data_IF_209915745969
#
_entry.id   IF_209915745969
#
_cell.length_a   1.000
_cell.length_b   1.000
_cell.length_c   1.000
_cell.angle_alpha   90.00
_cell.angle_beta   90.00
_cell.angle_gamma   90.00
#
_symmetry.space_group_name_H-M   'P 1'
#
loop_
_entity.id
_entity.type
_entity.pdbx_description
1 polymer ?
#
# COMPACT_ATOMS: atom_id res chain seq x y z
N UNK A 1 33.30 -5.32 0.76
CA UNK A 1 32.45 -4.32 1.48
C UNK A 1 31.03 -3.64 0.57
N UNK A 2 30.03 -3.87 1.24
CA UNK A 2 28.70 -3.52 0.29
C UNK A 2 28.52 -1.86 0.84
N UNK A 3 28.32 -1.19 -0.05
CA UNK A 3 28.20 0.24 -0.24
C UNK A 3 26.80 0.31 0.97
N UNK A 4 26.52 0.88 1.33
CA UNK A 4 25.42 0.90 2.57
C UNK A 4 24.57 1.94 1.27
N UNK A 5 24.22 1.52 0.70
CA UNK A 5 22.98 1.83 0.05
C UNK A 5 22.20 3.09 0.73
N UNK A 6 22.11 4.47 0.50
CA UNK A 6 21.76 5.23 1.12
C UNK A 6 20.35 5.63 1.38
N UNK A 7 18.96 5.67 1.57
CA UNK A 7 17.70 6.70 1.49
C UNK A 7 18.13 7.91 1.62
N UNK A 8 17.17 8.72 0.91
CA UNK A 8 17.47 9.74 0.99
C UNK A 8 17.10 10.63 2.52
N UNK A 9 17.39 11.48 2.81
CA UNK A 9 17.36 12.02 4.91
C UNK A 9 15.84 11.82 4.70
N UNK A 10 15.27 12.22 4.03
CA UNK A 10 13.46 12.92 4.16
C UNK A 10 12.63 11.13 4.54
N UNK A 11 13.04 10.37 3.65
CA UNK A 11 12.39 9.24 3.46
C UNK A 11 13.22 8.46 5.27
N UNK A 12 14.00 8.50 5.82
CA UNK A 12 14.84 7.85 6.56
C UNK A 12 13.62 8.54 7.60
N UNK A 13 14.21 10.01 7.74
CA UNK A 13 13.13 10.40 9.10
C UNK A 13 11.86 9.99 9.09
N UNK A 14 11.17 9.77 8.22
CA UNK A 14 9.91 9.46 8.04
C UNK A 14 9.56 7.76 8.45
N UNK A 15 10.58 6.79 8.15
CA UNK A 15 10.78 5.93 8.41
C UNK A 15 10.46 5.47 10.03
N UNK A 16 11.87 6.43 10.23
CA UNK A 16 12.37 6.52 11.85
C UNK A 16 11.20 7.15 12.69
N UNK A 17 10.99 8.52 12.15
CA UNK A 17 9.38 8.79 12.80
C UNK A 17 7.91 7.88 13.18
N UNK A 18 8.19 6.92 12.53
CA UNK A 18 7.25 5.91 12.69
C UNK A 18 7.30 4.85 13.86
N UNK A 19 8.59 5.08 14.48
CA UNK A 19 8.59 4.10 15.44
C UNK A 19 8.77 3.00 15.44
N UNK A 20 8.55 1.99 13.77
CA UNK A 20 8.19 0.94 13.76
C UNK A 20 9.30 0.32 13.27
N UNK A 21 9.91 -0.50 13.66
CA UNK A 21 11.21 -1.32 13.49
C UNK A 21 11.98 -0.81 12.16
N UNK A 22 12.46 0.44 12.46
CA UNK A 22 12.86 1.41 11.32
C UNK A 22 14.17 0.83 10.48
N UNK A 23 14.93 0.10 11.49
CA UNK A 23 16.18 -0.61 10.73
C UNK A 23 15.82 -1.68 9.74
N UNK A 24 14.57 -2.49 9.92
CA UNK A 24 14.54 -3.60 9.18
C UNK A 24 13.48 -2.94 8.08
N UNK A 25 12.50 -1.87 8.04
CA UNK A 25 12.07 -1.21 7.56
C UNK A 25 13.03 -0.43 6.44
N UNK A 26 13.98 0.45 6.56
CA UNK A 26 14.79 1.29 5.85
C UNK A 26 15.66 0.33 5.58
N UNK A 27 15.99 -0.94 5.33
CA UNK A 27 17.58 -1.81 5.34
C UNK A 27 16.13 -2.70 3.87
N UNK A 28 15.07 -3.05 4.45
CA UNK A 28 14.38 -3.44 3.19
C UNK A 28 13.68 -2.91 1.80
N UNK A 29 13.59 -1.43 2.48
CA UNK A 29 13.48 -0.37 0.83
C UNK A 29 14.28 -0.12 0.55
N UNK A 30 15.72 0.12 1.01
CA UNK A 30 17.10 0.54 0.54
C UNK A 30 17.51 -0.75 -0.23
N UNK A 31 17.25 -2.47 0.22
CA UNK A 31 17.80 -3.46 -0.61
C UNK A 31 17.10 -3.13 -2.51
N UNK A 32 15.30 -2.55 -2.14
CA UNK A 32 14.74 -2.83 -3.38
C UNK A 32 14.94 -1.58 -4.37
N UNK A 33 14.96 -0.40 -3.82
CA UNK A 33 15.64 0.88 -4.53
C UNK A 33 16.59 0.70 -5.27
N UNK A 34 18.15 -0.04 -5.02
CA UNK A 34 19.14 -0.26 -5.86
C UNK A 34 19.97 0.67 -6.00
N UNK A 35 20.20 1.49 -6.82
CA UNK A 35 21.20 3.13 -7.02
C UNK A 35 20.34 3.84 -7.21
N UNK A 36 19.01 3.80 -7.52
CA UNK A 36 17.93 4.29 -8.00
C UNK A 36 17.63 5.55 -6.98
N UNK A 37 17.88 6.77 -7.11
CA UNK A 37 17.63 7.85 -5.81
C UNK A 37 15.71 7.87 -6.11
N UNK A 38 15.50 8.49 -4.57
CA UNK A 38 13.91 8.58 -4.31
C UNK A 38 13.36 10.00 -4.66
N UNK A 39 12.52 9.83 -5.49
CA UNK A 39 11.89 11.55 -6.07
C UNK A 39 10.56 11.44 -5.36
N UNK A 40 10.07 10.64 -5.13
CA UNK A 40 8.96 10.59 -3.86
C UNK A 40 8.73 9.89 -3.49
N UNK A 41 8.05 10.13 -2.09
CA UNK A 41 8.09 8.89 -1.29
C UNK A 41 6.33 8.89 -0.57
N UNK A 42 5.55 7.77 0.01
CA UNK A 42 4.79 7.95 1.25
C UNK A 42 5.16 6.75 2.32
N UNK A 43 5.14 7.17 3.46
CA UNK A 43 5.16 6.41 4.93
C UNK A 43 4.11 6.73 5.66
N UNK A 44 3.14 5.31 5.46
CA UNK A 44 2.06 5.09 6.23
C UNK A 44 2.34 3.52 7.12
N UNK A 45 1.92 4.08 8.65
CA UNK A 45 1.93 3.40 9.54
C UNK A 45 0.21 3.00 9.91
N UNK A 46 -0.10 1.74 10.30
CA UNK A 46 -1.38 1.63 10.75
C UNK A 46 -1.04 0.59 11.80
N UNK A 47 -2.48 0.62 12.38
CA UNK A 47 -2.75 -0.27 13.70
C UNK A 47 -3.94 -0.88 13.94
N UNK A 48 -4.05 -2.02 13.86
CA UNK A 48 -5.18 -3.11 13.34
C UNK A 48 -5.14 -3.44 15.16
N UNK A 49 -6.23 -3.42 15.45
CA UNK A 49 -6.83 -3.73 16.45
C UNK A 49 -7.42 -5.35 16.63
N UNK A 50 -6.87 -6.63 16.69
CA UNK A 50 -7.89 -7.99 16.66
C UNK A 50 -8.47 -8.09 17.94
N UNK A 51 -10.07 -9.16 17.75
CA UNK A 51 -10.32 -9.08 18.79
C UNK A 51 -10.45 -10.44 19.89
N UNK A 52 -8.68 -10.13 19.78
CA UNK A 52 -8.50 -10.52 20.58
C UNK A 52 -7.10 -9.73 21.91
N UNK A 53 -7.63 -8.60 21.16
CA UNK A 53 -7.33 -7.46 22.34
C UNK A 53 -5.36 -7.04 21.76
N UNK A 54 -4.79 -8.06 21.13
CA UNK A 54 -3.40 -7.53 20.27
C UNK A 54 -3.13 -6.42 19.19
N UNK A 55 -2.89 -5.87 19.46
CA UNK A 55 -2.37 -4.97 18.64
C UNK A 55 -1.36 -5.55 17.41
N UNK A 56 -1.63 -5.28 16.07
CA UNK A 56 -0.72 -6.05 14.76
C UNK A 56 -0.40 -4.36 14.61
N UNK A 57 0.62 -4.25 14.02
CA UNK A 57 1.49 -3.03 13.36
C UNK A 57 1.59 -3.73 12.13
N UNK A 58 1.36 -2.66 11.05
CA UNK A 58 1.41 -2.34 9.58
C UNK A 58 2.39 -1.11 9.37
N UNK A 59 3.20 -1.41 8.53
CA UNK A 59 3.84 -0.32 7.74
C UNK A 59 3.93 -0.51 6.33
N UNK A 60 3.71 0.26 5.40
CA UNK A 60 3.57 0.69 4.06
C UNK A 60 4.45 1.67 3.62
N UNK A 61 5.58 1.45 2.74
CA UNK A 61 6.26 2.37 2.42
C UNK A 61 5.98 2.37 0.68
N UNK A 62 5.63 3.43 -0.04
CA UNK A 62 6.09 3.75 -1.33
C UNK A 62 7.06 4.43 -1.84
N UNK A 63 7.73 4.17 -2.48
CA UNK A 63 8.53 5.50 -3.36
C UNK A 63 9.21 5.10 -4.40
N UNK A 64 9.13 6.10 -4.73
CA UNK A 64 9.43 6.71 -6.19
C UNK A 64 10.67 7.00 -6.99
N UNK A 65 11.26 6.14 -8.23
CA UNK A 65 12.28 6.73 -8.55
C UNK A 65 12.32 6.70 -9.76
N UNK A 66 13.39 7.09 -10.37
CA UNK A 66 12.93 7.72 -12.09
C UNK A 66 12.93 6.38 -13.13
N UNK A 67 12.71 5.31 -12.50
CA UNK A 67 11.91 4.32 -13.54
C UNK A 67 10.75 3.17 -12.69
N UNK A 68 10.35 2.93 -11.43
CA UNK A 68 10.04 2.45 -11.12
C UNK A 68 9.39 3.13 -9.67
N UNK A 69 8.13 2.19 -9.58
CA UNK A 69 7.53 2.14 -7.77
C UNK A 69 8.08 0.83 -7.04
N UNK A 70 8.66 1.46 -6.14
CA UNK A 70 9.02 0.73 -4.86
C UNK A 70 7.82 0.55 -3.75
N UNK A 71 7.34 -1.01 -3.72
CA UNK A 71 6.23 -0.90 -2.47
C UNK A 71 6.75 -1.98 -1.49
N UNK A 72 7.06 -1.43 -0.58
CA UNK A 72 7.26 -2.47 0.93
C UNK A 72 5.99 -2.48 1.70
N UNK A 73 5.90 -3.81 2.12
CA UNK A 73 4.80 -3.76 3.74
C UNK A 73 5.99 -4.69 4.73
N UNK A 74 5.61 -4.06 5.80
CA UNK A 74 5.73 -5.00 7.11
C UNK A 74 4.80 -5.07 7.91
N UNK A 75 4.51 -6.39 8.16
CA UNK A 75 3.47 -7.01 9.64
C UNK A 75 4.64 -7.41 10.33
N UNK A 76 3.86 -7.11 12.06
CA UNK A 76 4.21 -7.62 13.28
C UNK A 76 3.52 -8.73 13.42
N UNK A 77 3.72 -10.03 13.66
CA UNK A 77 2.89 -11.00 13.93
C UNK A 77 3.70 -11.20 15.76
N UNK A 78 3.02 -10.99 16.43
CA UNK A 78 2.57 -11.14 17.85
C UNK A 78 3.49 -12.67 18.47
N UNK A 79 3.63 -12.48 19.61
CA UNK A 79 4.29 -13.93 19.66
C UNK A 79 2.96 -15.17 20.18
N UNK A 80 3.16 -15.96 19.73
CA UNK A 80 2.03 -17.15 19.57
C UNK A 80 2.09 -17.72 21.06
N UNK A 81 3.14 -17.90 21.78
CA UNK A 81 3.62 -18.30 23.08
C UNK A 81 4.70 -17.70 24.16
N UNK A 82 4.57 -17.71 25.35
CA UNK A 82 4.71 -17.27 26.37
C UNK A 82 6.15 -17.09 25.78
N UNK A 83 7.09 -18.20 25.28
CA UNK A 83 8.20 -18.33 25.43
C UNK A 83 8.68 -17.47 23.85
N UNK A 84 7.84 -17.50 23.43
CA UNK A 84 8.01 -17.03 21.84
C UNK A 84 8.60 -15.88 21.72
N UNK A 85 9.20 -14.65 20.66
CA UNK A 85 9.26 -13.63 20.53
C UNK A 85 8.58 -13.52 19.61
N UNK A 86 8.03 -12.08 19.29
CA UNK A 86 7.48 -11.28 17.97
C UNK A 86 8.33 -11.57 17.05
N UNK A 87 8.07 -11.62 15.81
CA UNK A 87 8.64 -11.67 14.56
C UNK A 87 7.55 -10.38 13.90
N UNK A 88 8.56 -10.13 12.80
CA UNK A 88 8.47 -9.16 11.57
C UNK A 88 8.05 -9.96 10.60
N UNK A 89 7.29 -9.61 9.25
CA UNK A 89 7.68 -9.97 7.80
C UNK A 89 7.77 -8.86 6.54
N UNK A 90 8.56 -8.82 6.27
CA UNK A 90 8.81 -7.71 5.28
C UNK A 90 8.48 -8.29 3.88
N UNK A 91 7.68 -7.85 3.11
CA UNK A 91 7.52 -7.93 1.56
C UNK A 91 8.35 -6.37 1.17
N UNK A 92 9.04 -6.50 -0.40
CA UNK A 92 9.66 -5.52 -1.21
C UNK A 92 8.84 -5.81 -2.11
N UNK A 93 8.46 -5.09 -3.31
CA UNK A 93 7.89 -5.19 -4.62
C UNK A 93 8.72 -4.01 -5.30
N UNK A 94 9.91 -4.21 -6.55
CA UNK A 94 9.81 -2.99 -7.46
C UNK A 94 8.86 -3.31 -8.81
N UNK A 95 8.38 -1.96 -9.09
CA UNK A 95 7.17 -2.38 -9.60
C UNK A 95 7.81 -1.61 -11.47
N UNK A 96 7.96 -1.74 -12.31
CA UNK A 96 8.53 -0.71 -13.43
C UNK A 96 6.76 -0.03 -13.51
N UNK A 97 7.39 1.62 -13.90
CA UNK A 97 6.05 1.92 -14.40
C UNK A 97 5.24 1.58 -15.33
N UNK A 98 6.33 0.46 -16.35
CA UNK A 98 5.14 0.27 -17.48
C UNK A 98 4.43 -1.09 -16.86
N UNK A 99 4.40 -1.55 -16.01
CA UNK A 99 3.57 -2.56 -15.61
C UNK A 99 2.52 -2.33 -14.82
N UNK A 100 2.30 -0.33 -14.14
CA UNK A 100 1.36 -0.10 -13.56
C UNK A 100 0.23 -0.07 -14.59
N UNK A 101 -0.92 -0.50 -14.61
CA UNK A 101 -2.26 -0.83 -15.45
C UNK A 101 -2.92 0.29 -15.20
N UNK A 102 -3.32 0.98 -13.76
CA UNK A 102 -4.17 2.06 -13.01
C UNK A 102 -3.18 2.62 -12.19
N UNK A 103 -3.94 3.93 -11.69
CA UNK A 103 -4.30 4.23 -10.73
C UNK A 103 -5.17 5.23 -10.59
N UNK A 104 -5.97 4.98 -9.32
CA UNK A 104 -7.15 5.63 -8.80
C UNK A 104 -7.05 6.50 -7.72
N UNK A 105 -7.58 7.55 -7.92
CA UNK A 105 -7.56 8.55 -6.50
C UNK A 105 -8.91 9.04 -6.67
N UNK A 106 -9.49 8.72 -5.29
CA UNK A 106 -10.56 8.54 -4.63
C UNK A 106 -10.67 9.54 -3.74
N UNK A 107 -11.54 10.88 -3.37
CA UNK A 107 -11.31 11.81 -2.27
C UNK A 107 -12.93 12.31 -1.63
N UNK A 108 -12.86 11.86 -0.38
CA UNK A 108 -14.04 12.92 0.18
C UNK A 108 -14.35 14.13 0.83
N UNK A 109 -14.94 15.09 -0.16
CA UNK A 109 -15.00 16.33 0.03
C UNK A 109 -16.41 16.89 1.30
N UNK A 110 -16.72 16.74 3.17
CA UNK A 110 -17.24 16.94 3.76
C UNK A 110 -18.49 18.03 3.09
N UNK A 111 -17.95 19.10 2.25
CA UNK A 111 -18.85 20.05 1.67
C UNK A 111 -19.00 20.38 0.39
N UNK A 112 -19.05 19.56 -0.71
CA UNK A 112 -18.83 20.05 -1.79
C UNK A 112 -19.50 21.51 -2.57
N UNK A 113 -20.29 21.81 -1.74
CA UNK A 113 -20.63 23.42 -1.96
C UNK A 113 -20.05 24.67 -1.68
N UNK A 114 -18.97 24.36 -0.63
CA UNK A 114 -18.35 25.28 -0.21
C UNK A 114 -16.93 24.90 -0.96
N UNK A 115 -16.83 23.88 -1.88
CA UNK A 115 -15.40 23.78 -2.75
C UNK A 115 -14.28 24.55 -3.56
N UNK A 116 -13.46 24.86 -2.92
CA UNK A 116 -12.52 25.54 -3.55
C UNK A 116 -11.31 25.20 -4.27
N UNK A 117 -11.27 25.14 -5.56
CA UNK A 117 -10.24 23.90 -5.95
C UNK A 117 -8.68 24.84 -5.90
N UNK A 118 -8.23 23.57 -5.33
CA UNK A 118 -6.36 23.88 -4.55
C UNK A 118 -6.59 25.26 -3.13
N UNK A 119 -7.44 24.82 -2.66
CA UNK A 119 -7.55 25.04 -1.23
C UNK A 119 -8.78 24.14 -0.28
N UNK A 120 -9.25 23.51 -0.68
CA UNK A 120 -10.42 22.68 0.05
C UNK A 120 -9.77 21.38 0.06
N UNK A 121 -9.23 20.96 1.43
CA UNK A 121 -8.26 19.55 1.86
C UNK A 121 -9.78 18.91 1.77
N UNK A 122 -9.26 17.31 1.40
CA UNK A 122 -10.31 16.58 1.30
C UNK A 122 -10.31 15.96 2.52
N UNK A 123 -10.94 15.24 3.60
CA UNK A 123 -11.23 14.84 4.45
C UNK A 123 -10.57 13.23 4.64
N UNK A 124 -10.34 12.54 3.52
CA UNK A 124 -10.46 11.49 3.24
C UNK A 124 -9.57 11.17 2.36
N UNK A 125 -8.38 10.58 1.30
CA UNK A 125 -8.03 10.02 0.01
C UNK A 125 -7.51 8.62 0.02
N UNK A 126 -8.07 7.78 -0.93
CA UNK A 126 -7.74 6.38 -0.90
C UNK A 126 -7.41 6.76 -2.78
N UNK A 127 -6.20 5.95 -2.44
CA UNK A 127 -4.98 5.94 -3.53
C UNK A 127 -5.06 4.26 -4.00
N UNK A 128 -5.43 4.05 -5.02
CA UNK A 128 -5.51 2.29 -5.55
C UNK A 128 -4.32 2.56 -6.92
N UNK A 129 -3.31 1.59 -6.88
CA UNK A 129 -2.87 1.42 -7.71
C UNK A 129 -2.89 -0.24 -8.52
N UNK A 130 -2.83 -0.19 -9.41
CA UNK A 130 -3.18 -1.63 -10.03
C UNK A 130 -1.74 -1.92 -10.66
N UNK A 131 -1.11 -3.46 -10.51
CA UNK A 131 0.10 -3.69 -11.49
C UNK A 131 0.51 -4.82 -11.48
N UNK A 132 -0.90 -6.03 -11.22
CA UNK A 132 -0.52 -7.18 -10.59
C UNK A 132 -1.74 -7.71 -12.37
N UNK A 133 -1.17 -9.04 -12.69
CA UNK A 133 -1.85 -9.77 -13.69
C UNK A 133 -2.12 -10.82 -12.65
N UNK A 134 -1.85 -11.15 -11.68
CA UNK A 134 -2.55 -11.77 -11.38
C UNK A 134 -3.83 -11.79 -10.28
N UNK A 135 -5.08 -12.74 -10.64
CA UNK A 135 -5.93 -12.57 -10.18
C UNK A 135 -6.61 -13.76 -8.85
N UNK A 136 -6.64 -13.40 -8.24
CA UNK A 136 -6.96 -14.48 -7.21
C UNK A 136 -8.20 -15.16 -7.23
N UNK A 137 -8.18 -15.95 -7.54
CA UNK A 137 -9.60 -17.20 -8.60
C UNK A 137 -10.45 -17.92 -7.30
N UNK A 138 -11.01 -18.30 -5.98
CA UNK A 138 -12.09 -18.93 -6.04
C UNK A 138 -12.96 -19.43 -6.03
N UNK A 139 -13.16 -20.71 -6.22
CA UNK A 139 -14.01 -21.17 -7.22
C UNK A 139 -14.70 -22.23 -6.36
N UNK A 140 -15.95 -21.88 -6.23
CA UNK A 140 -17.04 -22.78 -5.06
C UNK A 140 -17.89 -23.76 -6.03
N UNK A 141 -18.53 -25.11 -5.87
CA UNK A 141 -19.29 -25.71 -6.54
C UNK A 141 -20.87 -24.34 -6.75
N UNK A 142 -21.30 -24.61 -7.44
CA UNK A 142 -22.48 -23.94 -7.54
C UNK A 142 -23.33 -24.93 -7.46
N UNK A 143 -24.43 -24.75 -6.31
CA UNK A 143 -25.66 -25.67 -6.10
C UNK A 143 -27.15 -24.75 -6.00
N UNK A 144 -28.04 -25.59 -6.62
CA UNK A 144 -29.15 -25.39 -7.05
C UNK A 144 -30.45 -24.53 -6.05
N UNK A 145 -30.00 -25.53 -5.30
CA UNK A 145 -31.06 -25.09 -3.64
C UNK A 145 -31.58 -26.65 -3.53
N UNK A 146 -31.74 -27.57 -4.32
CA UNK A 146 -32.49 -29.07 -4.43
C UNK A 146 -31.61 -29.70 -3.90
N UNK A 147 -31.28 -30.66 -2.90
CA UNK A 147 -30.55 -31.53 -2.56
C UNK A 147 -30.95 -32.86 -3.02
N UNK A 148 -31.76 -33.41 -4.11
CA UNK A 148 -32.09 -34.11 -5.03
C UNK A 148 -31.40 -33.96 -6.93
N UNK A 149 -31.14 -32.59 -6.86
CA UNK A 149 -30.39 -32.37 -8.00
C UNK A 149 -29.05 -33.04 -8.34
N UNK A 150 -28.88 -33.99 -9.34
CA UNK A 150 -28.02 -34.54 -9.92
C UNK A 150 -27.23 -33.89 -11.24
N UNK A 151 -27.66 -32.67 -11.43
CA UNK A 151 -26.92 -32.15 -12.52
C UNK A 151 -25.68 -31.53 -12.29
N UNK A 152 -25.03 -31.48 -12.68
CA UNK A 152 -23.92 -30.66 -12.65
C UNK A 152 -23.82 -28.51 -13.35
N UNK A 153 -23.75 -28.23 -12.00
CA UNK A 153 -24.21 -26.63 -12.13
C UNK A 153 -23.22 -26.11 -12.31
N UNK A 154 -21.64 -26.49 -12.48
CA UNK A 154 -20.52 -25.93 -12.65
C UNK A 154 -20.25 -25.00 -11.32
N UNK A 155 -19.28 -24.11 -11.33
CA UNK A 155 -18.84 -23.55 -10.39
C UNK A 155 -19.01 -21.70 -10.13
N UNK A 156 -19.28 -21.41 -9.12
CA UNK A 156 -19.45 -19.63 -9.13
C UNK A 156 -17.73 -19.44 -8.61
N UNK A 157 -17.60 -18.74 -8.92
CA UNK A 157 -16.04 -17.63 -8.60
C UNK A 157 -16.36 -16.33 -8.40
N UNK A 158 -15.38 -15.98 -7.79
CA UNK A 158 -14.92 -14.72 -7.34
C UNK A 158 -13.40 -13.86 -8.03
N UNK A 159 -13.09 -13.08 -9.00
CA UNK A 159 -12.09 -12.88 -8.85
C UNK A 159 -11.95 -11.58 -8.18
N UNK A 160 -10.74 -11.54 -7.40
CA UNK A 160 -10.04 -10.43 -6.92
C UNK A 160 -9.09 -10.23 -7.59
N UNK A 161 -8.83 -8.59 -7.88
CA UNK A 161 -7.34 -8.50 -8.19
C UNK A 161 -6.43 -7.82 -7.22
N UNK A 162 -5.37 -7.92 -7.21
CA UNK A 162 -4.52 -7.49 -6.24
C UNK A 162 -4.52 -6.41 -6.51
N UNK A 163 -5.19 -5.33 -6.53
CA UNK A 163 -4.96 -4.01 -6.30
C UNK A 163 -4.40 -3.69 -5.17
N UNK A 164 -3.36 -2.43 -4.71
CA UNK A 164 -2.51 -2.35 -3.89
C UNK A 164 -4.07 -0.99 -3.51
N UNK A 165 -4.22 -0.82 -2.04
CA UNK A 165 -5.02 0.66 -1.78
C UNK A 165 -4.38 0.74 -0.46
N UNK A 166 -4.05 2.29 -0.85
CA UNK A 166 -3.58 2.79 0.53
C UNK A 166 -4.95 3.99 0.79
N UNK A 167 -5.88 3.94 2.74
CA UNK A 167 -6.46 5.12 2.62
C UNK A 167 -5.84 5.84 3.65
N UNK A 168 -6.07 6.97 3.41
CA UNK A 168 -5.46 8.16 4.14
C UNK A 168 -6.39 9.31 4.75
N UNK A 169 -6.89 9.62 5.86
CA UNK A 169 -7.61 10.26 6.26
C UNK A 169 -7.27 11.32 7.45
N UNK A 170 -8.03 12.76 7.42
CA UNK A 170 -7.67 13.42 8.33
C UNK A 170 -7.54 13.46 9.53
N UNK A 171 -8.76 13.07 9.64
CA UNK A 171 -9.01 12.44 11.57
C UNK A 171 -8.09 11.01 12.06
N UNK A 172 -7.42 10.75 11.55
CA UNK A 172 -7.03 9.23 11.68
C UNK A 172 -5.25 9.99 11.44
N UNK A 173 -4.82 10.14 10.57
CA UNK A 173 -3.37 10.39 10.15
C UNK A 173 -2.82 12.05 10.13
N UNK A 174 -3.95 13.29 9.97
CA UNK A 174 -3.95 14.17 10.03
C UNK A 174 -3.48 15.03 8.48
N UNK A 175 -3.39 16.49 8.60
CA UNK A 175 -3.85 16.56 7.23
C UNK A 175 -2.60 16.56 6.35
N UNK A 176 -1.55 16.65 6.55
CA UNK A 176 0.18 16.79 6.60
C UNK A 176 0.12 15.60 5.48
N UNK A 177 -0.63 14.71 6.11
CA UNK A 177 -0.33 13.09 5.57
C UNK A 177 -1.73 12.72 4.30
N UNK A 178 -2.59 13.50 4.13
CA UNK A 178 -3.25 13.59 3.29
C UNK A 178 -2.56 14.31 2.02
N UNK A 179 -2.10 15.42 2.10
CA UNK A 179 -1.52 16.29 1.31
C UNK A 179 -0.74 15.42 0.26
N UNK A 180 0.73 14.79 1.59
CA UNK A 180 1.65 13.88 1.10
C UNK A 180 1.67 12.78 -0.04
N UNK A 181 0.12 12.22 0.96
CA UNK A 181 -0.42 11.23 -0.37
C UNK A 181 -1.25 11.71 -1.76
N UNK A 182 -1.75 12.98 -1.39
CA UNK A 182 -2.05 13.47 -2.96
C UNK A 182 -0.72 14.13 -4.19
N UNK A 183 0.05 14.49 -3.30
CA UNK A 183 1.23 15.13 -4.26
C UNK A 183 1.64 13.67 -4.65
N UNK A 184 2.03 12.79 -3.43
CA UNK A 184 2.63 11.06 -4.10
C UNK A 184 1.72 10.74 -5.39
N UNK A 185 0.34 10.45 -5.60
CA UNK A 185 -0.21 9.87 -6.46
C UNK A 185 -0.22 10.89 -7.71
N UNK A 186 -0.16 12.66 -7.53
CA UNK A 186 0.17 13.26 -8.34
C UNK A 186 1.27 12.68 -9.67
N UNK A 187 2.72 12.88 -8.84
CA UNK A 187 4.15 12.29 -9.35
C UNK A 187 4.11 11.10 -9.88
N UNK A 188 2.98 9.80 -8.82
CA UNK A 188 2.99 8.59 -9.68
C UNK A 188 2.09 8.42 -11.15
N UNK A 189 1.42 9.55 -11.32
CA UNK A 189 0.48 9.76 -12.29
C UNK A 189 1.27 10.38 -13.44
N UNK A 190 1.88 11.01 -13.23
CA UNK A 190 2.69 11.84 -14.25
C UNK A 190 4.18 10.62 -14.70
N UNK A 191 4.48 10.33 -13.79
CA UNK A 191 5.91 9.09 -13.97
C UNK A 191 5.02 7.95 -15.16
N UNK A 192 3.73 7.67 -14.61
CA UNK A 192 2.86 6.45 -15.55
C UNK A 192 2.52 7.00 -17.00
N UNK A 193 2.13 7.88 -16.98
CA UNK A 193 1.39 9.08 -18.16
C UNK A 193 2.76 8.69 -19.05
N UNK A 194 3.91 9.29 -19.06
CA UNK A 194 5.06 9.81 -20.08
C UNK A 194 5.49 8.18 -20.58
N UNK A 195 5.06 6.99 -20.15
CA UNK A 195 5.81 5.80 -20.73
C UNK A 195 4.49 4.78 -21.36
N UNK A 196 3.48 5.30 -21.33
CA UNK A 196 2.15 4.96 -22.04
C UNK A 196 2.72 5.04 -23.98
N UNK A 197 3.02 5.59 -24.31
CA UNK A 197 3.33 5.90 -26.02
C UNK A 197 4.50 4.90 -26.88
#
# INVERSE_FOLDING_TARGET
MRETRVLTDGLRAAIEHSGYYPGLVSDAVASALGSEPVTAYVVHHDAIFDPGMEVRRHMTVLALTPTRLVYSHTDEHPAEDPDSRPRAETSTEAIRFAKISSVALSRVVPDPAAYVPGVTMPSEVMLTIGWNVLSHLELEPAHCGDESCEADHGYLGTITADDFSLRVSQAADGEDAVRHLLDFARELSDATAVRGS
#
